data_IF_229969777152
#
_entry.id   IF_229969777152
#
_cell.length_a   1.000
_cell.length_b   1.000
_cell.length_c   1.000
_cell.angle_alpha   90.00
_cell.angle_beta   90.00
_cell.angle_gamma   90.00
#
_symmetry.space_group_name_H-M   'P 1'
#
loop_
_entity.id
_entity.type
_entity.pdbx_description
1 polymer ?
#
# COMPACT_ATOMS: atom_id res chain seq x y z
N UNK A 1 3.47 -5.15 20.69
CA UNK A 1 3.80 -5.77 19.58
C UNK A 1 2.60 -6.92 18.74
N UNK A 2 1.59 -8.08 20.01
CA UNK A 2 1.10 -8.61 19.83
C UNK A 2 -0.19 -8.40 18.91
N UNK A 3 -0.74 -7.09 19.49
CA UNK A 3 -1.72 -6.33 18.61
C UNK A 3 -1.62 -5.83 17.13
N UNK A 4 -0.55 -5.26 16.73
CA UNK A 4 0.06 -5.40 15.38
C UNK A 4 -0.29 -6.84 14.42
N UNK A 5 -0.11 -7.61 14.88
CA UNK A 5 -0.13 -8.74 14.05
C UNK A 5 -2.00 -9.20 13.95
N UNK A 6 -2.24 -9.40 14.58
CA UNK A 6 -3.77 -9.31 14.58
C UNK A 6 -4.64 -8.19 14.00
N UNK A 7 -4.03 -7.25 13.89
CA UNK A 7 -5.11 -6.58 13.14
C UNK A 7 -4.22 -6.42 11.42
N UNK A 8 -3.50 -6.48 11.39
CA UNK A 8 -2.93 -7.21 10.01
C UNK A 8 -3.18 -8.64 9.46
N UNK A 9 -3.33 -9.29 9.92
CA UNK A 9 -4.20 -10.38 9.95
C UNK A 9 -5.69 -9.90 9.73
N UNK A 10 -6.63 -9.62 10.28
CA UNK A 10 -7.65 -9.00 10.16
C UNK A 10 -8.04 -7.94 8.64
N UNK A 11 -7.38 -7.37 8.25
CA UNK A 11 -6.59 -6.38 7.32
C UNK A 11 -6.57 -6.85 5.68
N UNK A 12 -5.70 -8.03 6.14
CA UNK A 12 -5.51 -8.89 4.88
C UNK A 12 -6.72 -10.09 4.42
N UNK A 13 -7.88 -10.40 5.40
CA UNK A 13 -8.65 -11.29 5.24
C UNK A 13 -9.89 -9.98 4.25
N UNK A 14 -10.18 -9.06 4.75
CA UNK A 14 -10.73 -8.00 4.15
C UNK A 14 -10.52 -7.47 2.77
N UNK A 15 -9.04 -7.68 2.41
CA UNK A 15 -8.83 -7.01 1.40
C UNK A 15 -9.21 -8.42 0.51
N UNK A 16 -9.00 -9.73 0.48
CA UNK A 16 -8.98 -11.01 -0.29
C UNK A 16 -10.18 -10.75 -0.82
N UNK A 17 -11.30 -9.93 -1.12
CA UNK A 17 -12.74 -9.82 -1.96
C UNK A 17 -11.88 -10.14 -3.41
N UNK A 18 -13.23 -11.21 -3.88
CA UNK A 18 -12.77 -11.64 -5.11
C UNK A 18 -13.28 -10.21 -6.02
N UNK A 19 -11.88 -9.50 -6.69
CA UNK A 19 -12.29 -8.65 -8.08
C UNK A 19 -13.45 -9.08 -9.26
N UNK A 20 -14.15 -8.35 -8.99
CA UNK A 20 -15.39 -9.19 -10.17
C UNK A 20 -14.74 -8.38 -11.40
N UNK A 21 -13.97 -9.42 -12.19
CA UNK A 21 -13.42 -9.05 -13.65
C UNK A 21 -14.63 -9.82 -14.47
N UNK A 22 -14.69 -9.30 -15.74
CA UNK A 22 -15.51 -9.71 -16.55
C UNK A 22 -14.45 -11.17 -16.93
N UNK A 23 -15.14 -12.72 -17.42
CA UNK A 23 -14.13 -13.73 -17.92
C UNK A 23 -13.29 -13.45 -19.08
N UNK A 24 -13.39 -12.22 -19.92
CA UNK A 24 -12.55 -11.83 -20.92
C UNK A 24 -11.56 -11.32 -20.35
N UNK A 25 -11.66 -10.15 -19.48
CA UNK A 25 -10.63 -9.12 -18.98
C UNK A 25 -9.63 -9.47 -17.90
N UNK A 26 -10.23 -10.33 -17.13
CA UNK A 26 -9.52 -11.18 -16.26
C UNK A 26 -7.73 -11.86 -16.65
N UNK A 27 -8.09 -12.89 -17.76
CA UNK A 27 -6.67 -13.07 -18.38
C UNK A 27 -5.96 -12.22 -18.89
N UNK A 28 -6.26 -11.05 -19.44
CA UNK A 28 -5.52 -10.10 -19.67
C UNK A 28 -5.18 -9.03 -18.61
N UNK A 29 -5.55 -8.62 -17.84
CA UNK A 29 -5.29 -8.21 -16.52
C UNK A 29 -4.11 -9.11 -15.64
N UNK A 30 -4.10 -10.29 -15.49
CA UNK A 30 -3.31 -11.52 -14.95
C UNK A 30 -1.98 -10.92 -15.71
N UNK A 31 -2.07 -11.23 -17.62
CA UNK A 31 -1.07 -10.97 -17.82
C UNK A 31 -0.05 -10.00 -17.78
N UNK A 32 -0.83 -9.05 -17.71
CA UNK A 32 -0.07 -7.56 -17.63
C UNK A 32 0.64 -7.33 -16.00
N UNK A 33 0.17 -7.85 -14.51
CA UNK A 33 0.41 -7.55 -13.18
C UNK A 33 1.85 -9.27 -12.81
N UNK A 34 1.57 -9.84 -13.78
CA UNK A 34 2.86 -10.56 -13.30
C UNK A 34 4.03 -10.45 -14.30
N UNK A 35 4.53 -9.52 -14.93
CA UNK A 35 5.92 -9.40 -15.90
C UNK A 35 6.43 -8.86 -14.56
N UNK A 36 7.71 -8.88 -14.85
CA UNK A 36 9.19 -8.70 -14.29
C UNK A 36 9.38 -7.02 -13.96
N UNK A 37 8.78 -5.95 -14.93
CA UNK A 37 8.69 -4.70 -14.87
C UNK A 37 7.78 -4.44 -14.17
N UNK A 38 6.53 -5.06 -13.84
CA UNK A 38 5.20 -4.81 -13.61
C UNK A 38 5.88 -3.74 -11.63
N UNK A 39 6.33 -4.42 -10.85
CA UNK A 39 6.58 -3.99 -9.81
C UNK A 39 7.41 -2.31 -9.83
N UNK A 40 8.42 -2.65 -10.79
CA UNK A 40 9.13 -1.15 -10.82
C UNK A 40 8.26 -0.16 -11.21
N UNK A 41 7.62 -0.21 -12.65
CA UNK A 41 6.16 0.63 -12.96
C UNK A 41 5.07 0.74 -11.75
N UNK A 42 4.83 0.04 -11.06
CA UNK A 42 3.98 -0.14 -9.93
C UNK A 42 4.86 1.25 -9.29
N UNK A 43 5.68 0.75 -8.59
CA UNK A 43 6.45 2.06 -7.98
C UNK A 43 6.59 3.05 -8.24
N UNK A 44 7.10 3.46 -8.89
CA UNK A 44 7.21 5.12 -9.77
C UNK A 44 5.58 5.88 -9.95
N UNK A 45 4.37 4.71 -10.29
CA UNK A 45 3.30 4.84 -10.03
C UNK A 45 2.92 5.60 -8.74
N UNK A 46 2.94 4.69 -7.41
CA UNK A 46 2.95 5.01 -6.38
C UNK A 46 4.10 5.95 -5.14
N UNK A 47 4.49 6.26 -6.01
CA UNK A 47 5.85 6.94 -5.11
C UNK A 47 5.51 8.22 -4.96
N UNK A 48 4.93 8.80 -5.79
CA UNK A 48 4.45 10.57 -5.27
C UNK A 48 3.74 10.55 -4.56
N UNK A 49 2.59 9.57 -4.39
CA UNK A 49 1.40 9.67 -3.65
C UNK A 49 2.33 8.88 -2.03
N UNK A 50 2.90 8.12 -1.93
CA UNK A 50 3.72 7.50 -0.56
C UNK A 50 4.40 9.07 -0.24
N UNK A 51 5.47 9.59 -0.92
CA UNK A 51 5.75 11.20 -0.80
C UNK A 51 5.09 12.43 -0.24
N UNK A 52 3.40 12.36 -0.63
CA UNK A 52 3.10 13.34 0.03
C UNK A 52 2.19 12.52 1.43
N UNK A 53 1.48 11.43 1.51
CA UNK A 53 1.65 10.98 2.76
C UNK A 53 2.44 10.94 3.56
N UNK A 54 3.28 10.54 3.16
CA UNK A 54 4.74 10.56 4.38
C UNK A 54 4.93 11.96 4.66
N UNK A 55 5.05 12.57 3.76
CA UNK A 55 5.77 14.43 4.04
C UNK A 55 4.31 15.08 4.86
N UNK A 56 3.25 14.66 4.63
CA UNK A 56 2.00 15.16 5.72
C UNK A 56 2.35 14.89 6.82
N UNK A 57 2.09 13.39 6.48
CA UNK A 57 2.70 12.64 8.48
C UNK A 57 3.82 13.41 8.99
N UNK A 58 4.84 13.54 8.09
CA UNK A 58 6.49 13.67 8.58
C UNK A 58 6.07 15.41 9.60
N UNK A 59 5.34 16.25 8.46
CA UNK A 59 4.84 17.50 9.64
C UNK A 59 4.12 17.14 10.19
N UNK A 60 3.09 16.46 10.28
CA UNK A 60 2.23 16.23 11.20
C UNK A 60 2.74 16.25 12.72
N UNK A 61 3.33 15.03 12.81
CA UNK A 61 4.20 14.67 13.96
C UNK A 61 5.18 15.24 14.62
N UNK A 62 5.77 16.36 13.58
CA UNK A 62 6.72 17.37 13.89
C UNK A 62 7.26 17.61 15.09
N UNK A 63 5.92 17.97 15.95
CA UNK A 63 6.32 18.79 17.09
C UNK A 63 6.17 17.57 18.21
N UNK A 64 5.32 16.58 18.30
CA UNK A 64 5.31 15.36 19.18
C UNK A 64 7.26 14.65 18.77
N UNK A 65 7.80 14.51 17.63
CA UNK A 65 9.02 13.95 17.94
C UNK A 65 9.51 14.99 18.39
N UNK A 66 9.27 16.45 18.24
CA UNK A 66 10.34 17.27 18.80
C UNK A 66 10.56 16.95 20.18
N UNK A 67 9.02 17.23 20.73
CA UNK A 67 9.18 16.84 21.90
C UNK A 67 9.67 15.77 22.84
N UNK A 68 9.93 14.94 22.45
CA UNK A 68 10.03 13.36 22.79
C UNK A 68 11.66 13.26 22.61
N UNK A 69 12.19 13.98 21.41
CA UNK A 69 13.60 13.64 21.56
C UNK A 69 14.53 14.80 21.86
N UNK A 70 13.74 15.87 21.74
CA UNK A 70 14.64 17.15 22.03
C UNK A 70 13.86 17.55 23.36
#
# INVERSE_FOLDING_TARGET
MKRLILSAGLLSGWLSQPAWACRVCRPRVQAGIHTADYAANLLWLLLPVALLIGGGLAVYFAADVKRRFF
#
